data_IF_837489167850
#
_entry.id   IF_837489167850
#
_cell.length_a   1.000
_cell.length_b   1.000
_cell.length_c   1.000
_cell.angle_alpha   90.00
_cell.angle_beta   90.00
_cell.angle_gamma   90.00
#
_symmetry.space_group_name_H-M   'P 1'
#
loop_
_entity.id
_entity.type
_entity.pdbx_description
1 polymer ?
#
# COMPACT_ATOMS: atom_id res chain seq x y z
N UNK A 1 -13.63 -7.94 17.79
CA UNK A 1 -12.46 -7.52 18.44
C UNK A 1 -12.23 -5.77 18.06
N UNK A 2 -12.39 -4.64 19.23
CA UNK A 2 -12.51 -3.53 19.42
C UNK A 2 -10.90 -2.91 18.28
N UNK A 3 -10.71 -2.08 18.46
CA UNK A 3 -10.17 -1.51 17.75
C UNK A 3 -9.39 -0.87 17.99
N UNK A 4 -7.83 -0.42 18.25
CA UNK A 4 -7.04 0.25 18.78
C UNK A 4 -6.09 1.74 18.76
N UNK A 5 -6.74 2.78 19.27
CA UNK A 5 -6.38 3.97 18.73
C UNK A 5 -5.37 4.75 19.35
N UNK A 6 -4.55 4.59 19.50
CA UNK A 6 -3.06 5.59 20.19
C UNK A 6 -3.43 7.24 19.33
N UNK A 7 -3.64 7.74 20.26
CA UNK A 7 -3.95 9.29 20.28
C UNK A 7 -2.44 10.36 21.29
N UNK A 8 -1.61 10.83 19.81
CA UNK A 8 -0.49 11.44 20.50
C UNK A 8 -1.03 13.32 20.45
N UNK A 9 -0.70 13.33 21.44
CA UNK A 9 -1.14 15.19 21.45
C UNK A 9 -0.47 16.39 21.91
N UNK A 10 0.44 17.00 20.71
CA UNK A 10 1.59 17.75 20.60
C UNK A 10 0.49 19.05 21.46
N UNK A 11 1.74 20.03 22.04
CA UNK A 11 0.91 21.34 22.60
C UNK A 11 0.90 22.88 21.57
N UNK A 12 -0.65 22.89 21.83
CA UNK A 12 -0.86 23.77 20.76
C UNK A 12 -2.43 24.15 21.45
N UNK A 13 -2.95 24.94 20.99
CA UNK A 13 -4.35 25.65 21.60
C UNK A 13 -5.17 24.82 21.19
N UNK A 14 -4.93 24.12 20.09
CA UNK A 14 -6.20 22.57 19.24
C UNK A 14 -6.11 22.01 20.30
N UNK A 15 -5.34 21.49 21.46
CA UNK A 15 -5.34 20.70 22.62
C UNK A 15 -6.85 20.00 22.75
N UNK A 16 -7.73 21.26 23.00
CA UNK A 16 -9.00 21.07 23.40
C UNK A 16 -10.38 20.10 22.50
N UNK A 17 -9.69 20.22 21.22
CA UNK A 17 -10.32 19.30 20.20
C UNK A 17 -9.66 17.92 20.21
N UNK A 18 -8.81 17.75 20.59
CA UNK A 18 -8.13 16.37 20.89
C UNK A 18 -9.19 15.61 22.12
N UNK A 19 -9.64 16.53 23.05
CA UNK A 19 -10.33 15.77 23.96
C UNK A 19 -11.97 15.46 23.14
N UNK A 20 -12.44 16.01 22.39
CA UNK A 20 -13.79 16.38 21.42
C UNK A 20 -13.81 14.57 21.08
N UNK A 21 -12.26 15.10 20.29
CA UNK A 21 -12.05 13.60 19.48
C UNK A 21 -11.79 12.82 20.40
N UNK A 22 -11.46 12.45 21.41
CA UNK A 22 -11.22 10.96 21.96
C UNK A 22 -12.79 11.05 22.81
N UNK A 23 -13.71 12.03 22.95
CA UNK A 23 -14.98 11.71 23.02
C UNK A 23 -15.90 11.16 22.26
N UNK A 24 -15.91 11.53 21.02
CA UNK A 24 -16.59 10.83 19.98
C UNK A 24 -16.11 9.52 19.48
N UNK A 25 -14.31 9.24 19.61
CA UNK A 25 -14.60 7.91 19.71
C UNK A 25 -14.82 6.66 19.83
N UNK A 26 -14.57 7.27 21.43
CA UNK A 26 -14.87 6.04 22.60
C UNK A 26 -16.30 5.78 23.04
N UNK A 27 -17.17 6.86 22.23
CA UNK A 27 -18.56 6.35 21.82
C UNK A 27 -19.16 4.91 21.17
N UNK A 28 -17.97 5.39 20.29
CA UNK A 28 -17.55 3.99 18.82
C UNK A 28 -17.12 2.87 19.67
N UNK A 29 -16.93 1.91 18.27
CA UNK A 29 -16.25 0.74 19.01
C UNK A 29 -14.91 0.58 18.80
N UNK A 30 -14.08 1.49 19.47
CA UNK A 30 -12.63 2.14 19.88
C UNK A 30 -12.13 1.42 20.91
N UNK A 31 -10.86 1.10 21.19
CA UNK A 31 -10.37 1.40 22.67
C UNK A 31 -9.43 3.25 22.44
N UNK A 32 -9.07 3.42 23.19
CA UNK A 32 -8.01 4.81 23.14
C UNK A 32 -7.45 4.96 23.77
N UNK A 33 -6.25 5.06 23.71
CA UNK A 33 -4.74 5.33 24.20
C UNK A 33 -4.15 6.69 24.58
N UNK A 34 -4.11 7.17 25.25
CA UNK A 34 -3.31 8.95 24.88
C UNK A 34 -2.34 9.25 25.19
N UNK A 35 -1.19 9.49 24.60
CA UNK A 35 -0.04 10.16 24.55
C UNK A 35 0.08 11.54 24.54
N UNK A 36 0.97 12.24 25.72
CA UNK A 36 1.11 13.47 25.34
C UNK A 36 2.54 14.45 25.71
N UNK A 37 2.80 15.36 24.78
CA UNK A 37 4.28 16.00 25.10
C UNK A 37 4.12 16.57 26.39
N UNK A 38 5.01 17.25 27.10
CA UNK A 38 5.02 18.23 28.37
C UNK A 38 4.60 19.35 28.03
N UNK A 39 4.45 19.99 26.75
CA UNK A 39 4.24 21.19 26.25
C UNK A 39 2.73 20.95 26.36
N UNK A 40 1.76 20.16 25.68
CA UNK A 40 0.45 20.16 25.95
C UNK A 40 -0.11 19.95 26.93
N UNK A 41 0.39 19.68 28.44
CA UNK A 41 -0.28 19.78 29.56
C UNK A 41 -0.40 21.35 29.80
N UNK A 42 0.08 22.56 29.32
CA UNK A 42 -0.24 22.99 29.50
C UNK A 42 -1.64 24.26 29.28
N UNK A 43 -1.93 23.59 27.75
CA UNK A 43 -3.32 23.30 27.64
C UNK A 43 -4.12 23.07 28.14
N UNK A 44 -3.99 21.36 28.22
CA UNK A 44 -5.00 20.83 28.92
C UNK A 44 -4.35 19.49 29.73
N UNK A 45 -5.12 19.05 30.80
CA UNK A 45 -4.60 18.35 31.67
C UNK A 45 -4.85 16.97 31.33
N UNK A 46 -3.57 16.01 31.69
CA UNK A 46 -4.17 14.49 31.74
C UNK A 46 -5.01 13.98 31.71
N UNK A 47 -5.56 14.44 32.91
CA UNK A 47 -7.02 13.89 33.68
C UNK A 47 -8.40 14.70 32.78
N UNK A 48 -8.03 14.98 31.81
CA UNK A 48 -9.64 15.13 30.72
C UNK A 48 -9.40 13.59 29.83
N UNK A 49 -8.20 13.82 29.27
CA UNK A 49 -7.68 12.41 28.46
C UNK A 49 -8.46 11.30 29.30
N UNK A 50 -7.77 10.95 30.35
CA UNK A 50 -8.03 9.84 31.06
C UNK A 50 -9.59 9.71 31.38
N UNK A 51 -10.18 10.48 32.27
CA UNK A 51 -11.63 10.71 31.87
C UNK A 51 -12.90 10.01 30.68
N UNK A 52 -11.90 10.70 29.73
CA UNK A 52 -12.59 10.22 28.01
C UNK A 52 -12.57 8.93 27.59
N UNK A 53 -10.72 8.63 28.33
CA UNK A 53 -10.52 6.99 27.38
C UNK A 53 -10.44 6.04 28.31
N UNK A 54 -10.96 6.30 29.65
CA UNK A 54 -10.40 5.23 30.99
C UNK A 54 -9.66 4.58 30.91
N UNK A 55 -8.68 5.21 30.37
CA UNK A 55 -6.63 4.51 30.32
C UNK A 55 -6.45 5.49 30.67
N UNK A 56 -4.93 5.34 31.29
CA UNK A 56 -3.97 6.71 31.94
C UNK A 56 -3.47 7.34 30.82
N UNK A 57 -3.57 8.64 30.89
CA UNK A 57 -2.39 9.20 29.61
C UNK A 57 -1.01 9.41 29.83
N UNK A 58 -0.55 8.93 28.80
CA UNK A 58 1.09 8.71 29.34
C UNK A 58 1.47 10.08 28.81
N UNK A 59 2.68 10.41 30.05
CA UNK A 59 3.18 12.21 29.07
C UNK A 59 4.50 11.77 29.62
N UNK A 60 5.56 11.04 30.46
CA UNK A 60 6.90 10.93 30.26
C UNK A 60 7.18 9.58 29.92
N UNK A 61 8.33 9.47 29.41
CA UNK A 61 9.12 8.44 29.23
C UNK A 61 9.43 7.71 30.22
N UNK A 62 10.24 7.88 31.21
CA UNK A 62 10.57 7.82 32.83
C UNK A 62 9.44 7.91 33.88
N UNK A 63 8.11 7.61 33.46
CA UNK A 63 7.54 7.68 34.66
C UNK A 63 7.68 6.95 36.10
N UNK A 64 8.07 6.52 37.49
CA UNK A 64 8.55 5.85 38.74
C UNK A 64 6.97 5.21 38.65
N UNK A 65 6.09 5.75 38.39
CA UNK A 65 4.80 5.45 39.24
C UNK A 65 4.03 4.93 37.72
N UNK A 66 4.46 4.76 36.89
CA UNK A 66 4.02 3.55 35.69
C UNK A 66 3.92 2.16 35.81
N UNK A 67 3.38 1.46 36.31
CA UNK A 67 3.60 -0.39 36.11
C UNK A 67 4.43 -0.80 34.85
N UNK A 68 4.17 -0.22 33.68
CA UNK A 68 4.76 -0.46 32.70
C UNK A 68 6.42 0.50 32.16
N UNK A 69 7.07 -0.14 32.41
CA UNK A 69 8.49 0.62 32.44
C UNK A 69 8.73 1.11 30.96
N UNK A 70 7.81 0.47 30.03
CA UNK A 70 8.23 0.41 28.56
C UNK A 70 6.94 0.76 27.82
N UNK A 71 6.15 1.53 28.63
CA UNK A 71 4.67 2.11 27.71
C UNK A 71 4.91 2.49 26.54
N UNK A 72 5.54 3.28 26.01
CA UNK A 72 5.66 3.44 24.33
C UNK A 72 5.97 2.32 23.70
N UNK A 73 6.69 0.68 24.19
CA UNK A 73 6.26 0.08 23.40
C UNK A 73 5.38 -0.60 23.20
N UNK A 74 4.89 -0.90 25.19
CA UNK A 74 3.50 -1.86 24.72
C UNK A 74 2.48 -0.76 23.90
N UNK A 75 2.75 0.36 23.98
CA UNK A 75 1.97 1.21 23.47
C UNK A 75 1.81 1.15 21.69
N UNK A 76 3.28 0.95 21.19
CA UNK A 76 2.83 0.94 19.77
C UNK A 76 2.67 -0.60 19.35
N UNK A 77 3.07 -1.30 20.06
CA UNK A 77 2.58 -2.76 19.77
C UNK A 77 1.51 -3.09 19.63
N UNK A 78 0.45 -2.04 20.58
CA UNK A 78 -0.98 -2.55 21.29
C UNK A 78 -2.13 -1.23 20.30
N UNK A 79 -1.40 -0.78 19.41
CA UNK A 79 -1.92 0.53 18.57
C UNK A 79 -2.30 -0.47 17.14
N UNK A 80 -3.59 -0.53 16.61
CA UNK A 80 -4.03 -0.46 15.00
C UNK A 80 -3.53 0.37 14.16
N UNK A 81 -3.74 1.80 14.81
CA UNK A 81 -3.70 3.28 14.22
C UNK A 81 -3.02 4.21 15.29
N UNK A 82 -2.08 4.73 15.10
CA UNK A 82 -1.49 6.01 15.93
C UNK A 82 -1.84 7.24 15.04
N UNK A 83 -2.55 8.15 15.59
CA UNK A 83 -2.88 9.35 15.43
C UNK A 83 -1.91 11.00 15.82
N UNK A 84 -1.32 11.21 15.44
CA UNK A 84 -0.75 12.80 15.66
C UNK A 84 -2.21 14.15 15.59
N UNK A 85 -2.63 14.45 16.57
CA UNK A 85 -3.18 15.57 16.92
C UNK A 85 -3.92 16.30 17.94
N UNK A 86 -3.84 17.49 18.02
CA UNK A 86 -3.26 17.87 17.07
C UNK A 86 -1.77 18.02 16.90
N UNK A 87 -1.44 17.82 15.01
CA UNK A 87 0.38 17.44 15.32
C UNK A 87 0.70 18.93 14.88
N UNK A 88 1.42 19.78 15.96
CA UNK A 88 2.42 21.13 15.55
C UNK A 88 3.45 20.85 14.37
N UNK A 89 4.03 21.88 13.78
CA UNK A 89 5.29 21.66 12.83
C UNK A 89 6.59 21.46 13.64
N UNK A 90 6.61 21.22 15.38
CA UNK A 90 8.02 20.91 16.20
C UNK A 90 7.51 19.13 16.37
N UNK A 91 6.21 18.27 16.35
CA UNK A 91 6.05 17.45 16.59
C UNK A 91 6.20 16.35 15.11
N UNK A 92 6.20 17.26 13.85
CA UNK A 92 6.12 16.70 12.76
C UNK A 92 7.18 16.72 12.27
N UNK A 93 8.13 17.55 12.44
CA UNK A 93 9.36 17.67 12.22
C UNK A 93 10.27 16.79 12.94
N UNK A 94 10.29 16.37 13.94
CA UNK A 94 10.60 15.09 15.19
C UNK A 94 10.50 13.63 14.46
N UNK A 95 9.53 13.42 14.42
CA UNK A 95 8.75 12.36 13.95
C UNK A 95 9.59 12.21 12.64
N UNK A 96 9.59 13.09 11.62
CA UNK A 96 10.23 12.83 10.05
C UNK A 96 11.47 12.40 10.09
N UNK A 97 12.48 13.14 11.14
CA UNK A 97 13.72 13.01 11.38
C UNK A 97 14.38 11.80 12.42
N UNK A 98 12.75 11.35 12.55
CA UNK A 98 13.32 10.22 13.78
C UNK A 98 13.90 10.53 15.24
N UNK A 99 13.26 11.63 15.98
CA UNK A 99 13.76 12.37 16.78
C UNK A 99 12.57 11.67 18.40
N UNK A 100 13.19 11.19 19.23
CA UNK A 100 12.31 10.20 19.68
C UNK A 100 12.90 10.51 21.28
N UNK A 101 12.82 12.40 22.07
CA UNK A 101 12.91 12.77 22.84
C UNK A 101 11.70 12.89 24.13
N UNK A 102 10.40 12.76 23.60
CA UNK A 102 9.42 12.58 24.46
C UNK A 102 8.48 11.60 24.35
N UNK A 103 7.52 11.07 25.07
CA UNK A 103 6.55 10.04 24.92
C UNK A 103 6.02 9.60 23.33
N UNK A 104 5.30 10.64 22.76
CA UNK A 104 4.71 11.34 21.82
C UNK A 104 5.47 10.05 20.68
N UNK A 105 6.58 11.55 20.56
CA UNK A 105 7.57 11.12 19.15
C UNK A 105 8.48 9.20 19.65
N UNK A 106 8.60 9.23 20.65
CA UNK A 106 9.08 8.02 20.75
C UNK A 106 8.36 6.73 19.93
N UNK A 107 7.08 6.97 20.82
CA UNK A 107 6.13 5.73 21.01
C UNK A 107 5.69 5.93 19.14
N UNK A 108 5.55 6.98 18.47
CA UNK A 108 4.87 7.24 16.93
C UNK A 108 6.37 6.54 16.05
N UNK A 109 7.78 6.89 16.46
CA UNK A 109 8.83 6.03 15.76
C UNK A 109 8.72 4.52 16.41
N UNK A 110 8.52 3.90 17.32
CA UNK A 110 8.14 2.72 17.75
C UNK A 110 7.12 1.89 17.13
N UNK A 111 5.95 3.13 16.30
CA UNK A 111 4.46 2.04 16.34
C UNK A 111 4.84 1.61 14.43
N UNK A 112 4.45 0.18 14.13
CA UNK A 112 4.52 -0.09 13.12
C UNK A 112 3.49 0.26 11.99
N UNK A 113 2.06 0.49 12.81
CA UNK A 113 0.77 0.61 12.15
C UNK A 113 0.62 1.84 11.22
N UNK A 114 -0.55 2.16 10.73
CA UNK A 114 -1.06 3.04 10.30
C UNK A 114 -0.50 4.49 11.30
N UNK A 115 -0.51 5.41 10.34
CA UNK A 115 0.22 7.04 10.93
C UNK A 115 -0.51 7.84 10.14
N UNK A 116 -1.67 8.62 11.21
CA UNK A 116 -2.17 9.52 10.51
C UNK A 116 -2.02 10.99 11.31
N UNK A 117 -1.36 12.48 10.48
CA UNK A 117 -1.23 12.88 10.92
C UNK A 117 -2.38 14.37 10.81
N UNK A 118 -2.61 15.17 11.96
CA UNK A 118 -3.79 16.27 11.47
C UNK A 118 -2.87 17.21 12.58
N UNK A 119 -2.19 17.98 11.35
CA UNK A 119 -1.70 19.33 11.43
C UNK A 119 -2.32 20.45 11.91
N UNK A 120 -2.07 21.28 13.14
CA UNK A 120 -2.43 22.54 13.65
C UNK A 120 -1.79 23.22 13.74
N UNK A 121 -1.02 24.71 13.16
CA UNK A 121 -0.82 25.70 13.67
C UNK A 121 -0.82 27.41 13.17
N UNK A 122 0.14 28.32 13.15
CA UNK A 122 -0.04 29.70 12.48
C UNK A 122 0.04 29.41 10.93
N UNK A 123 -0.51 30.09 10.32
CA UNK A 123 -0.30 30.01 8.68
C UNK A 123 1.09 30.30 8.43
N UNK A 124 1.85 31.29 8.88
CA UNK A 124 2.99 31.50 8.18
C UNK A 124 3.86 30.39 8.67
N UNK A 125 3.75 29.29 9.72
CA UNK A 125 4.35 28.09 10.13
C UNK A 125 4.18 27.48 9.57
N UNK A 126 2.97 26.77 8.76
CA UNK A 126 2.44 26.03 7.64
C UNK A 126 3.18 26.09 6.57
N UNK A 127 2.92 27.29 5.89
CA UNK A 127 3.92 27.70 4.80
C UNK A 127 4.89 28.06 4.77
N UNK A 128 5.89 27.76 5.94
CA UNK A 128 6.82 27.94 5.65
C UNK A 128 7.67 26.58 5.13
N UNK A 129 8.74 26.91 4.26
CA UNK A 129 9.35 25.62 3.46
C UNK A 129 9.62 24.32 4.58
N UNK A 130 10.48 24.95 5.57
CA UNK A 130 11.38 23.58 5.90
C UNK A 130 9.85 23.24 6.26
N UNK A 131 8.39 23.47 6.57
CA UNK A 131 7.21 22.77 7.60
C UNK A 131 6.94 21.79 6.27
N UNK A 132 6.51 22.41 4.96
CA UNK A 132 6.22 22.29 3.94
C UNK A 132 6.99 20.36 3.37
N UNK A 133 8.24 21.08 3.53
CA UNK A 133 9.16 20.03 3.17
C UNK A 133 9.21 18.57 4.14
N UNK A 134 9.15 18.69 5.59
CA UNK A 134 8.47 17.99 6.27
C UNK A 134 7.72 17.37 6.33
N UNK A 135 6.26 17.90 6.22
CA UNK A 135 5.01 17.39 5.49
C UNK A 135 4.98 16.31 4.02
N UNK A 136 6.24 16.64 2.99
CA UNK A 136 6.16 16.24 2.05
C UNK A 136 6.97 14.70 2.26
N UNK A 137 8.05 14.70 2.80
CA UNK A 137 8.53 13.65 3.60
C UNK A 137 8.06 13.03 4.58
N UNK A 138 7.39 13.23 5.01
CA UNK A 138 6.73 12.56 5.84
C UNK A 138 5.23 11.81 4.94
N UNK A 139 4.87 12.25 3.94
CA UNK A 139 4.19 11.51 2.98
C UNK A 139 4.48 10.70 2.18
N UNK A 140 6.02 10.87 1.91
CA UNK A 140 7.15 10.14 1.02
C UNK A 140 7.60 8.51 2.22
N UNK A 141 7.19 8.82 3.56
CA UNK A 141 7.39 8.32 4.01
C UNK A 141 6.10 7.33 4.26
N UNK A 142 5.14 7.62 3.80
CA UNK A 142 3.65 7.00 3.79
C UNK A 142 2.74 7.22 5.05
N UNK A 143 3.13 8.15 5.46
CA UNK A 143 2.53 8.87 6.50
C UNK A 143 1.04 9.58 6.05
N UNK A 144 -0.30 9.40 6.68
CA UNK A 144 -1.47 9.77 5.92
C UNK A 144 -1.13 11.03 6.69
N UNK A 145 -2.22 12.42 5.95
CA UNK A 145 -2.69 13.95 6.74
C UNK A 145 -4.35 14.05 6.37
N UNK A 146 -4.56 14.28 7.56
CA UNK A 146 -6.00 15.03 7.74
C UNK A 146 -5.91 16.61 7.35
N UNK A 147 -5.97 17.13 6.30
CA UNK A 147 -5.45 18.25 5.68
C UNK A 147 -6.30 19.95 6.76
N UNK A 148 -5.01 20.55 7.14
CA UNK A 148 -5.61 21.51 7.96
C UNK A 148 -6.90 22.82 7.05
N UNK A 149 -7.44 22.70 7.69
CA UNK A 149 -8.91 23.99 7.03
C UNK A 149 -8.26 25.66 6.93
N UNK A 150 -8.59 25.98 5.94
CA UNK A 150 -8.81 27.66 6.04
C UNK A 150 -10.01 27.99 6.71
N UNK A 151 -9.23 29.26 7.78
CA UNK A 151 -10.17 29.82 8.67
C UNK A 151 -9.39 30.88 9.78
N UNK A 152 -10.45 31.50 10.68
CA UNK A 152 -9.80 32.54 11.67
C UNK A 152 -8.79 31.63 12.78
N UNK A 153 -7.83 31.52 12.91
CA UNK A 153 -7.26 31.44 14.00
C UNK A 153 -6.95 31.96 15.20
N UNK A 154 -6.20 31.71 16.17
CA UNK A 154 -6.24 32.19 17.53
C UNK A 154 -5.26 33.64 17.65
N UNK A 155 -4.55 33.66 16.43
CA UNK A 155 -3.69 34.71 16.81
C UNK A 155 -4.35 35.96 16.12
N UNK A 156 -5.50 35.70 15.02
CA UNK A 156 -6.57 36.77 14.14
C UNK A 156 -5.81 36.75 12.65
N UNK A 157 -4.87 35.41 12.63
CA UNK A 157 -4.69 35.43 10.98
C UNK A 157 -5.62 34.78 10.49
N UNK A 158 -6.06 34.99 9.19
CA UNK A 158 -6.69 33.95 8.14
C UNK A 158 -5.95 32.98 7.16
N UNK A 159 -6.03 32.20 7.03
CA UNK A 159 -5.31 31.35 6.13
C UNK A 159 -5.88 29.36 7.01
N UNK A 160 -4.54 28.80 6.18
CA UNK A 160 -4.41 27.44 5.91
C UNK A 160 -3.94 27.25 7.20
N UNK A 161 -4.19 26.22 8.21
CA UNK A 161 -3.30 25.95 9.22
C UNK A 161 -4.23 25.62 10.64
N UNK A 162 -5.54 25.84 10.84
CA UNK A 162 -6.54 25.81 11.53
C UNK A 162 -6.43 23.93 11.30
N UNK A 163 -6.53 23.11 12.75
CA UNK A 163 -7.16 21.73 12.97
C UNK A 163 -8.38 21.75 11.92
N UNK A 164 -8.36 20.78 10.66
CA UNK A 164 -9.68 20.03 10.38
C UNK A 164 -10.79 19.79 11.58
N UNK A 165 -11.91 19.86 11.18
CA UNK A 165 -13.15 19.20 11.77
C UNK A 165 -12.89 18.17 12.34
N UNK A 166 -13.08 18.18 13.58
CA UNK A 166 -12.99 16.63 14.30
C UNK A 166 -14.05 15.48 13.90
N UNK A 167 -14.88 16.10 13.05
CA UNK A 167 -15.84 14.83 12.54
C UNK A 167 -15.04 14.38 11.00
N UNK A 168 -14.32 14.69 10.50
CA UNK A 168 -13.62 15.03 9.24
C UNK A 168 -12.51 13.80 9.58
N UNK A 169 -11.59 14.16 10.68
CA UNK A 169 -10.99 13.14 11.85
C UNK A 169 -11.04 11.84 11.90
N UNK A 170 -12.48 11.86 12.79
CA UNK A 170 -13.18 10.80 13.22
C UNK A 170 -13.62 9.83 11.56
N UNK A 171 -13.79 10.59 10.71
CA UNK A 171 -14.57 10.00 9.41
C UNK A 171 -13.32 9.37 8.64
N UNK A 172 -11.69 10.16 8.64
CA UNK A 172 -10.31 9.53 7.99
C UNK A 172 -10.20 7.86 8.90
N UNK A 173 -10.31 8.34 10.32
CA UNK A 173 -9.72 7.04 10.99
C UNK A 173 -10.67 5.79 10.88
N UNK A 174 -12.16 5.90 10.36
CA UNK A 174 -13.04 5.08 9.94
C UNK A 174 -12.48 4.51 8.92
N UNK A 175 -12.54 5.78 7.70
CA UNK A 175 -12.10 4.99 6.90
C UNK A 175 -10.90 4.04 6.34
N UNK A 176 -10.06 4.40 7.34
CA UNK A 176 -8.45 3.16 7.43
C UNK A 176 -9.01 2.07 8.13
N UNK A 177 -9.85 2.44 9.02
CA UNK A 177 -10.28 0.53 9.07
C UNK A 177 -11.15 -0.21 8.19
N UNK A 178 -11.58 0.79 7.87
CA UNK A 178 -13.44 0.06 6.51
C UNK A 178 -12.27 -0.35 5.13
N UNK A 179 -11.17 0.65 4.77
CA UNK A 179 -10.29 0.18 4.25
C UNK A 179 -10.16 -1.57 4.42
N UNK A 180 -9.49 -1.71 5.56
CA UNK A 180 -8.25 -2.98 5.51
C UNK A 180 -9.19 -4.21 5.45
N UNK A 181 -10.55 -3.68 5.37
CA UNK A 181 -12.26 -5.54 5.79
C UNK A 181 -12.47 -4.94 3.79
N UNK A 182 -12.18 -4.03 2.86
CA UNK A 182 -13.04 -3.91 1.84
C UNK A 182 -12.98 -5.56 1.08
N UNK A 183 -11.84 -6.31 0.86
CA UNK A 183 -11.68 -7.40 0.17
C UNK A 183 -11.76 -8.78 1.77
N UNK A 184 -12.39 -8.79 2.75
CA UNK A 184 -12.46 -9.78 3.94
C UNK A 184 -13.48 -10.73 3.05
N UNK A 185 -13.07 -12.19 3.27
CA UNK A 185 -13.40 -13.22 2.65
C UNK A 185 -13.39 -13.15 0.72
N UNK A 186 -12.92 -12.83 -0.17
CA UNK A 186 -12.02 -12.62 -1.08
C UNK A 186 -10.92 -13.45 -1.44
N UNK A 187 -10.73 -14.26 -2.26
CA UNK A 187 -9.96 -14.98 -2.49
C UNK A 187 -8.96 -14.26 -3.89
N UNK A 188 -7.65 -13.85 -3.67
CA UNK A 188 -7.22 -12.93 -4.58
C UNK A 188 -6.18 -13.96 -5.32
N UNK A 189 -5.63 -13.93 -6.62
CA UNK A 189 -4.10 -14.44 -6.93
C UNK A 189 -4.09 -13.82 -8.29
N UNK A 190 -2.36 -13.55 -7.48
CA UNK A 190 -1.84 -12.71 -7.91
C UNK A 190 -0.55 -13.49 -8.88
N UNK A 191 0.07 -12.95 -9.80
CA UNK A 191 1.37 -14.03 -10.64
C UNK A 191 2.19 -12.19 -10.89
N UNK A 192 4.02 -13.00 -10.25
CA UNK A 192 4.17 -11.47 -10.28
C UNK A 192 5.80 -12.33 -11.27
N UNK A 193 6.87 -11.55 -11.32
CA UNK A 193 8.18 -12.00 -11.52
C UNK A 193 8.39 -12.29 -13.35
N UNK A 194 9.66 -12.79 -13.63
CA UNK A 194 9.35 -13.50 -14.74
C UNK A 194 9.29 -14.63 -14.95
N UNK A 195 9.35 -15.69 -15.99
CA UNK A 195 9.79 -16.83 -16.40
C UNK A 195 11.36 -17.25 -16.47
N UNK A 196 11.34 -18.23 -16.50
CA UNK A 196 12.53 -18.70 -17.21
C UNK A 196 13.00 -20.26 -17.62
N UNK A 197 13.19 -19.52 -19.14
CA UNK A 197 12.70 -21.18 -20.06
C UNK A 197 14.22 -21.48 -20.08
N UNK A 198 14.64 -22.23 -19.74
CA UNK A 198 15.86 -22.78 -19.74
C UNK A 198 16.42 -23.32 -21.68
N UNK A 199 17.80 -22.87 -21.98
CA UNK A 199 18.29 -23.67 -22.89
C UNK A 199 19.48 -24.91 -22.30
N UNK A 200 20.05 -24.87 -21.32
CA UNK A 200 20.40 -25.63 -20.37
C UNK A 200 20.66 -25.31 -19.30
N UNK A 201 21.42 -26.36 -18.58
CA UNK A 201 21.31 -26.50 -16.66
C UNK A 201 22.04 -25.40 -16.30
N UNK A 202 22.14 -24.09 -17.12
CA UNK A 202 23.58 -23.09 -16.62
C UNK A 202 22.65 -22.04 -16.87
N UNK A 203 21.59 -22.31 -18.25
CA UNK A 203 21.69 -20.73 -19.11
C UNK A 203 20.11 -20.73 -19.53
N UNK A 204 19.18 -19.74 -19.14
CA UNK A 204 18.27 -19.77 -19.64
C UNK A 204 17.53 -18.14 -20.38
N UNK A 205 16.55 -18.18 -21.05
CA UNK A 205 15.95 -16.90 -21.40
C UNK A 205 14.73 -16.41 -20.37
N UNK A 206 14.80 -15.23 -20.63
CA UNK A 206 14.18 -14.54 -19.46
C UNK A 206 13.50 -13.17 -19.52
N UNK A 207 12.87 -12.73 -18.87
CA UNK A 207 12.50 -10.94 -19.37
C UNK A 207 13.13 -10.25 -18.08
N UNK A 208 13.36 -9.07 -18.49
CA UNK A 208 14.24 -8.28 -17.16
C UNK A 208 12.71 -7.49 -15.95
N UNK A 209 11.66 -8.51 -15.75
CA UNK A 209 10.97 -8.26 -14.79
C UNK A 209 11.91 -8.25 -13.31
N UNK A 210 11.18 -7.64 -12.54
CA UNK A 210 12.08 -7.66 -11.22
C UNK A 210 10.89 -8.53 -9.80
N UNK A 211 9.62 -8.33 -10.90
CA UNK A 211 8.56 -8.69 -9.70
C UNK A 211 7.84 -7.78 -8.76
N UNK A 212 8.04 -6.77 -8.51
CA UNK A 212 8.05 -5.70 -7.86
C UNK A 212 6.21 -5.04 -8.07
N UNK A 213 6.10 -4.88 -9.15
CA UNK A 213 4.80 -4.94 -9.49
C UNK A 213 3.49 -5.52 -8.70
N UNK A 214 3.98 -6.92 -9.07
CA UNK A 214 2.52 -7.99 -8.01
C UNK A 214 2.83 -8.47 -6.82
N UNK A 215 4.08 -7.86 -6.18
CA UNK A 215 4.22 -8.01 -4.88
C UNK A 215 3.30 -6.94 -4.00
N UNK A 216 4.11 -5.60 -4.84
CA UNK A 216 2.84 -4.94 -4.41
C UNK A 216 1.39 -5.18 -4.55
N UNK A 217 0.66 -5.35 -5.60
CA UNK A 217 -0.73 -5.59 -5.21
C UNK A 217 -1.07 -6.81 -4.39
N UNK A 218 -0.21 -8.11 -4.11
CA UNK A 218 -0.53 -9.23 -2.99
C UNK A 218 -0.45 -8.09 -1.70
N UNK A 219 0.60 -7.42 -1.42
CA UNK A 219 0.71 -6.76 -0.06
C UNK A 219 -0.64 -5.77 -0.04
N UNK A 220 -1.24 -4.99 -0.90
CA UNK A 220 -2.19 -3.94 -1.65
C UNK A 220 -3.82 -5.32 -1.15
N UNK A 221 -3.54 -6.22 -1.35
CA UNK A 221 -4.88 -6.92 -1.30
C UNK A 221 -5.01 -7.83 -0.32
N UNK A 222 -4.12 -7.99 0.62
CA UNK A 222 -3.45 -8.70 1.88
C UNK A 222 -4.09 -7.63 3.21
N UNK A 223 -3.58 -6.34 2.94
CA UNK A 223 -3.89 -4.94 3.83
C UNK A 223 -5.18 -4.97 3.60
N UNK A 224 -6.22 -5.06 2.44
CA UNK A 224 -7.65 -5.45 2.66
C UNK A 224 -8.53 -6.16 2.88
N UNK A 225 -7.63 -7.01 3.48
CA UNK A 225 -8.13 -8.65 3.87
C UNK A 225 -8.41 -9.32 3.34
N UNK A 226 -8.19 -9.12 1.96
CA UNK A 226 -8.03 -10.64 1.55
C UNK A 226 -7.59 -11.87 1.48
N UNK A 227 -7.61 -13.23 1.24
CA UNK A 227 -7.15 -14.32 1.31
C UNK A 227 -6.20 -14.42 -0.06
N UNK A 228 -4.97 -14.35 0.15
CA UNK A 228 -3.98 -13.64 -1.27
C UNK A 228 -3.14 -15.30 -1.13
N UNK A 229 -3.46 -15.28 -2.69
CA UNK A 229 -2.20 -16.26 -3.21
C UNK A 229 -1.33 -15.61 -4.01
N UNK A 230 -0.10 -15.49 -4.23
CA UNK A 230 0.82 -15.24 -5.15
C UNK A 230 2.09 -15.71 -5.71
N UNK A 231 2.04 -16.07 -6.90
CA UNK A 231 2.44 -17.31 -7.80
C UNK A 231 3.47 -16.45 -8.14
N UNK A 232 4.86 -16.81 -7.86
CA UNK A 232 5.68 -16.04 -8.36
C UNK A 232 7.11 -16.64 -8.96
N UNK A 233 7.43 -16.19 -9.85
CA UNK A 233 8.76 -16.38 -10.55
C UNK A 233 9.65 -15.95 -9.84
N UNK A 234 10.96 -16.53 -10.54
CA UNK A 234 12.38 -15.90 -9.84
C UNK A 234 12.52 -14.68 -9.85
N UNK A 235 12.70 -13.98 -8.57
CA UNK A 235 12.73 -12.58 -7.99
C UNK A 235 13.91 -12.95 -6.90
N UNK A 236 14.26 -11.68 -7.02
CA UNK A 236 15.20 -11.05 -5.18
C UNK A 236 14.67 -10.48 -4.37
N UNK A 237 13.42 -10.71 -4.80
CA UNK A 237 12.54 -10.35 -3.43
C UNK A 237 12.21 -11.06 -2.37
N UNK A 238 11.82 -10.73 -1.33
CA UNK A 238 11.28 -12.09 0.09
C UNK A 238 10.08 -12.17 0.19
N UNK A 239 9.63 -12.95 0.39
CA UNK A 239 8.64 -13.45 0.65
C UNK A 239 7.49 -12.73 1.21
N UNK A 240 6.06 -12.49 1.04
CA UNK A 240 5.51 -11.80 2.24
C UNK A 240 4.80 -12.39 3.14
N UNK A 241 4.93 -12.03 4.23
CA UNK A 241 4.12 -12.75 5.41
C UNK A 241 2.89 -12.76 5.48
N UNK A 242 2.13 -13.70 5.81
CA UNK A 242 0.55 -13.80 5.63
C UNK A 242 0.14 -13.87 4.27
N UNK A 243 1.00 -14.27 3.52
CA UNK A 243 0.27 -14.60 1.78
C UNK A 243 1.02 -15.79 1.28
N UNK A 244 -0.15 -16.58 0.61
CA UNK A 244 0.18 -17.98 0.17
C UNK A 244 0.86 -18.02 -0.88
N UNK A 245 2.49 -18.33 -0.91
CA UNK A 245 3.50 -17.95 -1.74
C UNK A 245 3.29 -19.45 -2.27
N UNK A 246 3.90 -19.25 -4.20
CA UNK A 246 3.90 -20.15 -4.67
C UNK A 246 4.72 -20.02 -5.82
N UNK A 247 6.42 -20.30 -5.44
CA UNK A 247 7.33 -20.66 -6.04
C UNK A 247 7.12 -21.14 -7.68
N UNK A 248 7.45 -20.83 -8.79
CA UNK A 248 7.33 -21.73 -9.85
C UNK A 248 9.18 -21.12 -10.81
N UNK A 249 8.83 -21.68 -11.67
CA UNK A 249 10.25 -21.17 -12.31
C UNK A 249 10.18 -21.09 -13.96
N UNK A 250 9.58 -21.43 -14.87
CA UNK A 250 8.97 -21.56 -16.25
C UNK A 250 7.65 -21.18 -16.64
N UNK A 251 7.22 -20.61 -17.64
CA UNK A 251 6.36 -20.39 -18.05
C UNK A 251 4.70 -21.84 -17.68
N UNK A 252 5.10 -23.00 -17.62
CA UNK A 252 4.51 -24.14 -17.87
C UNK A 252 4.11 -24.48 -16.26
N UNK A 253 5.48 -24.06 -15.33
CA UNK A 253 4.98 -24.47 -13.91
C UNK A 253 3.65 -23.33 -13.84
N UNK A 254 4.30 -21.92 -14.19
CA UNK A 254 3.11 -20.67 -13.70
C UNK A 254 1.75 -21.21 -14.10
N UNK A 255 1.61 -21.78 -15.70
CA UNK A 255 0.34 -22.10 -15.82
C UNK A 255 0.15 -22.91 -15.00
N UNK A 256 0.26 -24.19 -14.83
CA UNK A 256 -0.35 -25.23 -13.89
C UNK A 256 -0.56 -24.93 -12.26
N UNK A 257 0.46 -24.12 -12.12
CA UNK A 257 -0.26 -23.00 -10.68
C UNK A 257 -1.13 -22.30 -10.85
N UNK A 258 -1.22 -21.73 -11.49
CA UNK A 258 -2.64 -20.63 -12.13
C UNK A 258 -3.82 -21.22 -11.85
N UNK A 259 -4.10 -22.49 -13.12
CA UNK A 259 -5.10 -23.14 -13.53
C UNK A 259 -5.49 -23.98 -12.46
N UNK A 260 -4.76 -24.81 -11.52
CA UNK A 260 -5.64 -25.69 -10.71
C UNK A 260 -6.13 -24.83 -9.51
N UNK A 261 -5.68 -23.45 -9.32
CA UNK A 261 -6.75 -22.64 -8.30
C UNK A 261 -7.30 -21.70 -9.04
N UNK A 262 -8.07 -21.63 -10.03
CA UNK A 262 -8.76 -20.65 -10.73
C UNK A 262 -10.05 -20.86 -10.26
N UNK A 263 -10.50 -21.88 -10.03
CA UNK A 263 -11.82 -22.16 -9.73
C UNK A 263 -12.23 -21.70 -8.35
N UNK A 264 -11.41 -21.05 -7.31
CA UNK A 264 -11.75 -20.74 -5.62
C UNK A 264 -11.40 -19.17 -5.90
N UNK A 265 -10.79 -18.36 -6.98
CA UNK A 265 -10.40 -16.99 -7.14
C UNK A 265 -11.68 -16.05 -6.93
N UNK A 266 -11.76 -15.19 -6.68
CA UNK A 266 -12.94 -13.56 -7.01
C UNK A 266 -11.68 -12.59 -8.02
N UNK A 267 -10.79 -12.51 -7.54
CA UNK A 267 -10.01 -11.20 -8.74
C UNK A 267 -8.92 -12.31 -8.62
N UNK A 268 -8.32 -12.40 -10.13
CA UNK A 268 -7.47 -12.68 -10.98
C UNK A 268 -6.16 -11.52 -11.37
N UNK A 269 -5.69 -11.62 -10.43
CA UNK A 269 -4.46 -10.30 -11.74
C UNK A 269 -3.02 -11.17 -12.28
N UNK A 270 -2.79 -10.86 -13.65
CA UNK A 270 -1.30 -11.41 -14.83
C UNK A 270 -0.57 -9.76 -14.50
N UNK A 271 0.18 -9.94 -13.53
CA UNK A 271 1.19 -9.20 -13.17
C UNK A 271 2.94 -9.99 -13.93
N UNK A 272 3.08 -10.86 -13.87
CA UNK A 272 4.16 -11.54 -14.05
C UNK A 272 4.02 -11.34 -15.72
N UNK A 273 5.58 -11.41 -16.05
CA UNK A 273 6.22 -10.94 -17.41
C UNK A 273 6.92 -12.79 -17.65
N UNK A 274 5.98 -13.44 -18.32
CA UNK A 274 5.67 -15.06 -19.23
C UNK A 274 6.32 -14.34 -20.23
N UNK A 275 6.90 -15.58 -20.31
CA UNK A 275 8.19 -15.39 -21.81
C UNK A 275 7.10 -16.30 -22.98
N UNK A 276 6.49 -15.60 -23.77
CA UNK A 276 6.17 -15.91 -24.88
C UNK A 276 6.39 -17.38 -25.26
N UNK A 277 7.91 -17.65 -25.67
CA UNK A 277 8.58 -18.75 -26.28
C UNK A 277 9.41 -19.40 -25.43
N UNK A 278 9.70 -20.84 -25.54
CA UNK A 278 10.56 -21.39 -24.64
C UNK A 278 11.40 -22.58 -25.67
N UNK A 279 12.97 -22.91 -25.56
CA UNK A 279 13.45 -23.33 -26.48
C UNK A 279 12.60 -25.26 -27.10
N UNK A 280 12.61 -25.61 -27.78
CA UNK A 280 11.75 -26.75 -28.09
C UNK A 280 12.80 -28.12 -27.41
N UNK A 281 13.96 -27.92 -27.04
CA UNK A 281 14.99 -29.05 -26.49
C UNK A 281 15.50 -28.09 -25.45
N UNK A 282 15.51 -28.51 -24.77
CA UNK A 282 16.54 -28.35 -23.42
C UNK A 282 17.92 -29.07 -23.26
N UNK A 283 19.20 -28.44 -23.36
CA UNK A 283 20.22 -29.31 -23.24
C UNK A 283 20.34 -30.34 -22.07
N UNK A 284 20.61 -31.40 -21.67
CA UNK A 284 21.20 -32.22 -20.61
C UNK A 284 22.53 -31.70 -20.05
N UNK A 285 23.50 -31.50 -20.70
CA UNK A 285 24.43 -30.84 -20.46
C UNK A 285 24.95 -28.83 -20.90
N UNK A 286 25.79 -28.33 -20.24
CA UNK A 286 25.86 -27.04 -20.12
C UNK A 286 26.48 -27.02 -21.68
N UNK A 287 25.83 -26.67 -22.67
CA UNK A 287 26.23 -26.33 -24.34
C UNK A 287 27.76 -25.61 -24.29
N UNK A 288 28.68 -25.93 -24.49
CA UNK A 288 30.45 -25.65 -24.50
C UNK A 288 30.34 -24.51 -25.92
N UNK A 289 31.16 -23.91 -25.90
CA UNK A 289 31.57 -23.44 -26.94
C UNK A 289 32.51 -23.95 -27.96
N UNK A 290 31.67 -23.49 -29.35
CA UNK A 290 32.56 -24.39 -30.49
C UNK A 290 32.90 -23.30 -31.66
N UNK A 291 33.37 -23.50 -32.41
CA UNK A 291 33.65 -22.30 -33.31
C UNK A 291 32.37 -22.02 -34.23
N UNK A 292 31.29 -23.04 -34.43
CA UNK A 292 30.28 -23.04 -35.40
C UNK A 292 29.64 -22.35 -34.38
N UNK A 293 28.65 -22.15 -35.39
CA UNK A 293 27.29 -21.26 -35.13
C UNK A 293 26.01 -22.22 -34.35
N UNK A 294 25.62 -21.62 -33.63
CA UNK A 294 24.47 -22.38 -32.41
C UNK A 294 23.02 -21.82 -33.22
N UNK A 295 22.24 -22.27 -32.98
CA UNK A 295 20.86 -22.46 -33.81
C UNK A 295 19.58 -22.67 -32.72
N UNK A 296 18.94 -22.09 -31.78
CA UNK A 296 17.66 -22.58 -31.52
C UNK A 296 16.35 -22.77 -31.80
N UNK A 297 15.84 -23.54 -31.85
CA UNK A 297 14.57 -23.54 -32.23
C UNK A 297 13.78 -23.60 -30.65
N UNK A 298 12.46 -22.11 -31.17
CA UNK A 298 11.53 -22.02 -30.35
C UNK A 298 10.35 -22.00 -30.22
N UNK A 299 9.55 -23.03 -29.40
CA UNK A 299 7.98 -23.16 -29.52
C UNK A 299 7.22 -22.36 -28.45
N UNK A 300 6.22 -22.16 -28.59
CA UNK A 300 5.35 -20.91 -27.88
C UNK A 300 4.96 -21.73 -26.52
N UNK A 301 5.04 -20.98 -25.78
CA UNK A 301 4.61 -20.93 -24.17
C UNK A 301 2.77 -21.02 -24.33
N UNK A 302 2.07 -21.82 -23.19
CA UNK A 302 0.77 -21.35 -22.89
C UNK A 302 0.46 -19.90 -22.65
N UNK A 303 -0.54 -19.95 -23.41
CA UNK A 303 -1.50 -18.34 -22.83
C UNK A 303 -1.80 -18.29 -21.67
N UNK A 304 -1.44 -18.02 -20.64
CA UNK A 304 -2.24 -18.27 -19.12
C UNK A 304 -3.12 -17.31 -19.62
N UNK A 305 -2.79 -15.83 -19.85
CA UNK A 305 -4.26 -14.76 -19.68
C UNK A 305 -5.34 -15.22 -20.81
N UNK A 306 -5.36 -16.00 -21.96
CA UNK A 306 -5.89 -16.44 -23.08
C UNK A 306 -6.87 -17.68 -22.11
N UNK A 307 -6.21 -18.82 -21.72
CA UNK A 307 -6.84 -19.60 -20.73
C UNK A 307 -7.69 -19.17 -19.68
N UNK A 308 -7.17 -18.53 -19.07
CA UNK A 308 -8.09 -17.98 -17.95
C UNK A 308 -9.23 -17.15 -18.54
N UNK A 309 -9.52 -15.89 -19.23
CA UNK A 309 -10.13 -15.60 -19.66
C UNK A 309 -10.88 -16.64 -20.30
N UNK A 310 -10.91 -17.41 -21.07
CA UNK A 310 -11.91 -18.49 -21.64
C UNK A 310 -12.85 -19.25 -20.51
N UNK A 311 -11.91 -19.43 -19.21
CA UNK A 311 -12.62 -20.65 -18.18
C UNK A 311 -13.20 -19.89 -17.26
N UNK A 312 -12.80 -18.30 -17.17
CA UNK A 312 -13.34 -17.40 -16.05
C UNK A 312 -14.87 -18.06 -15.71
N UNK A 313 -14.86 -17.45 -14.61
CA UNK A 313 -16.77 -17.84 -13.65
C UNK A 313 -17.32 -16.35 -14.01
N UNK A 314 -18.50 -15.90 -13.76
CA UNK A 314 -18.91 -15.24 -14.23
C UNK A 314 -18.95 -14.08 -12.41
N UNK A 315 -18.53 -14.43 -11.82
CA UNK A 315 -18.13 -13.94 -10.29
C UNK A 315 -16.30 -13.48 -10.06
N UNK A 316 -16.30 -13.83 -11.24
CA UNK A 316 -14.38 -13.90 -11.51
C UNK A 316 -14.10 -12.59 -11.99
N UNK A 317 -13.26 -11.37 -11.47
CA UNK A 317 -12.87 -10.58 -12.14
C UNK A 317 -11.32 -11.15 -12.80
N UNK A 318 -10.57 -10.46 -13.94
CA UNK A 318 -9.83 -10.20 -14.51
C UNK A 318 -8.81 -9.11 -14.73
N UNK A 319 -7.85 -8.89 -14.49
CA UNK A 319 -7.02 -7.89 -14.99
C UNK A 319 -5.81 -8.54 -15.02
N UNK A 320 -5.37 -7.81 -16.61
CA UNK A 320 -4.21 -8.30 -17.43
C UNK A 320 -3.31 -7.28 -17.04
N UNK A 321 -2.18 -7.77 -17.68
CA UNK A 321 -0.90 -6.08 -18.05
C UNK A 321 -0.25 -6.57 -19.34
N UNK A 322 -0.53 -5.07 -19.86
CA UNK A 322 0.56 -5.17 -21.24
C UNK A 322 1.68 -4.17 -20.98
N UNK A 323 2.62 -4.48 -21.86
CA UNK A 323 3.58 -3.74 -21.80
C UNK A 323 4.01 -3.51 -23.51
N UNK A 324 3.79 -2.31 -23.64
CA UNK A 324 3.91 -1.73 -24.99
C UNK A 324 4.91 -0.84 -25.40
N UNK A 325 5.74 -0.80 -26.61
CA UNK A 325 6.51 -0.01 -27.23
C UNK A 325 6.12 0.79 -27.85
N UNK A 326 4.69 0.88 -28.64
CA UNK A 326 4.11 1.77 -29.83
C UNK A 326 2.50 1.30 -29.43
N UNK A 327 1.58 2.13 -30.35
CA UNK A 327 0.30 2.03 -30.05
C UNK A 327 -0.23 1.27 -29.15
N UNK A 328 0.02 2.19 -27.68
CA UNK A 328 -0.50 1.51 -26.17
C UNK A 328 -1.79 1.55 -26.42
N UNK A 329 -2.76 1.97 -26.54
CA UNK A 329 -4.02 2.20 -26.35
C UNK A 329 -5.13 0.64 -27.63
N UNK A 330 -4.20 1.23 -28.52
CA UNK A 330 -4.93 -0.01 -29.64
C UNK A 330 -4.49 -1.36 -29.28
N UNK A 331 -3.00 -1.51 -28.95
CA UNK A 331 -3.00 -2.77 -28.42
C UNK A 331 -3.25 -3.48 -27.32
N UNK A 332 -3.28 -2.53 -26.30
CA UNK A 332 -4.10 -2.71 -24.95
C UNK A 332 -5.60 -3.27 -25.68
N UNK A 333 -6.38 -2.21 -25.77
CA UNK A 333 -7.79 -2.84 -26.29
C UNK A 333 -8.17 -3.97 -26.88
N UNK A 334 -6.96 -4.32 -27.70
CA UNK A 334 -7.37 -5.56 -28.74
C UNK A 334 -6.88 -6.85 -27.67
N UNK A 335 -5.45 -6.50 -26.73
CA UNK A 335 -5.59 -7.53 -25.71
C UNK A 335 -6.86 -7.10 -24.75
N UNK A 336 -7.64 -6.87 -24.38
CA UNK A 336 -8.52 -6.66 -23.33
C UNK A 336 -9.82 -7.94 -23.96
N UNK A 337 -10.02 -7.51 -25.08
CA UNK A 337 -10.85 -8.15 -26.07
C UNK A 337 -10.71 -9.36 -26.21
N UNK A 338 -9.53 -9.51 -27.18
CA UNK A 338 -9.40 -10.40 -27.13
C UNK A 338 -8.80 -12.36 -26.33
N UNK A 339 -8.12 -11.69 -25.25
CA UNK A 339 -8.42 -12.32 -23.57
C UNK A 339 -9.44 -12.52 -22.90
N UNK A 340 -10.82 -11.90 -23.51
CA UNK A 340 -11.75 -11.58 -22.48
C UNK A 340 -11.64 -10.65 -20.67
N UNK A 341 -10.25 -10.20 -20.81
CA UNK A 341 -10.33 -9.41 -19.41
C UNK A 341 -11.40 -8.85 -18.98
N UNK A 342 -11.55 -8.33 -17.80
CA UNK A 342 -12.06 -7.23 -17.56
C UNK A 342 -11.63 -5.68 -17.04
N UNK A 343 -10.45 -5.90 -17.30
CA UNK A 343 -9.32 -4.86 -16.91
C UNK A 343 -8.05 -5.18 -17.39
N UNK A 344 -7.58 -4.30 -18.12
CA UNK A 344 -5.96 -4.18 -18.61
C UNK A 344 -5.16 -3.26 -17.97
N UNK A 345 -3.85 -3.26 -17.64
CA UNK A 345 -3.09 -2.25 -16.98
C UNK A 345 -1.77 -2.27 -18.35
N UNK A 346 -1.91 -1.26 -19.07
CA UNK A 346 -0.89 -0.71 -20.11
C UNK A 346 0.30 0.42 -19.36
N UNK A 347 1.15 -0.07 -19.83
CA UNK A 347 2.47 0.77 -19.53
C UNK A 347 3.26 0.65 -20.64
N UNK A 348 4.18 1.82 -21.00
CA UNK A 348 4.75 2.20 -22.29
C UNK A 348 6.26 2.27 -21.15
N UNK A 349 7.51 1.03 -22.06
CA UNK A 349 8.08 1.18 -21.45
C UNK A 349 9.62 1.73 -21.76
N UNK A 350 9.15 3.15 -22.25
CA UNK A 350 10.14 4.36 -22.80
C UNK A 350 9.44 5.72 -21.78
N UNK A 351 8.40 5.25 -20.67
CA UNK A 351 8.02 6.84 -20.18
C UNK A 351 9.42 6.57 -19.00
N UNK A 352 9.65 7.98 -18.29
CA UNK A 352 10.57 7.85 -17.68
C UNK A 352 9.74 7.90 -16.50
N UNK A 353 10.10 6.84 -15.15
CA UNK A 353 9.64 6.48 -14.14
C UNK A 353 8.78 5.68 -14.40
N UNK A 354 8.89 4.89 -15.20
CA UNK A 354 7.64 3.48 -15.72
C UNK A 354 8.98 2.70 -16.09
N UNK A 355 8.47 1.39 -15.48
CA UNK A 355 9.21 0.51 -15.89
C UNK A 355 9.33 -0.88 -15.29
N UNK A 356 9.75 -1.65 -15.18
CA UNK A 356 10.39 -3.37 -14.40
C UNK A 356 11.08 -3.01 -13.46
N UNK A 357 12.44 -2.38 -13.18
CA UNK A 357 12.73 -1.87 -11.71
C UNK A 357 12.76 -0.53 -11.07
N UNK A 358 11.77 0.12 -11.49
CA UNK A 358 12.10 1.51 -10.70
C UNK A 358 10.57 0.72 -9.46
N UNK A 359 10.22 2.01 -8.92
CA UNK A 359 9.29 1.75 -7.22
C UNK A 359 8.13 2.68 -7.99
N UNK A 360 7.85 3.30 -9.08
CA UNK A 360 7.09 4.06 -9.86
C UNK A 360 6.72 3.05 -10.66
N UNK A 361 5.22 3.67 -11.10
CA UNK A 361 5.11 3.28 -12.66
C UNK A 361 4.16 4.39 -13.28
N UNK A 362 3.81 4.74 -14.48
CA UNK A 362 2.77 5.21 -15.00
C UNK A 362 2.22 4.62 -15.92
N UNK A 363 0.51 4.45 -15.89
CA UNK A 363 0.12 3.52 -16.89
C UNK A 363 -1.43 3.75 -16.80
N UNK A 364 -1.90 3.60 -18.35
CA UNK A 364 -3.01 3.32 -18.78
C UNK A 364 -3.99 2.53 -18.10
N UNK A 365 -5.12 2.60 -17.64
CA UNK A 365 -5.74 2.04 -17.17
C UNK A 365 -7.05 1.45 -18.03
N UNK A 366 -7.32 0.29 -18.61
CA UNK A 366 -8.42 0.34 -19.65
C UNK A 366 -9.44 -0.84 -19.22
N UNK A 367 -11.02 -0.54 -19.15
CA UNK A 367 -12.36 -1.41 -18.88
C UNK A 367 -13.00 -1.24 -20.01
N UNK A 368 -13.78 -2.08 -20.49
CA UNK A 368 -14.58 -2.24 -21.73
C UNK A 368 -15.10 -1.04 -22.48
N UNK A 369 -15.75 0.05 -21.48
CA UNK A 369 -15.55 1.22 -22.20
C UNK A 369 -15.21 2.28 -21.45
N UNK A 370 -14.42 1.94 -21.05
CA UNK A 370 -13.74 3.32 -19.77
C UNK A 370 -12.06 3.01 -20.32
N UNK A 371 -11.31 4.16 -20.72
CA UNK A 371 -9.69 4.85 -20.39
C UNK A 371 -9.30 5.42 -19.64
N UNK A 372 -8.49 5.09 -18.81
CA UNK A 372 -8.24 6.43 -17.32
C UNK A 372 -7.02 6.46 -17.47
N UNK A 373 -6.11 7.38 -17.86
CA UNK A 373 -4.52 7.58 -17.45
C UNK A 373 -4.53 7.98 -15.86
N UNK A 374 -3.42 7.07 -15.43
CA UNK A 374 -3.37 7.16 -13.94
C UNK A 374 -1.75 8.64 -14.41
N UNK A 375 -1.37 9.45 -13.81
CA UNK A 375 -0.53 10.26 -13.07
C UNK A 375 0.72 8.87 -12.69
N UNK A 376 1.78 9.45 -12.63
CA UNK A 376 3.07 8.82 -12.08
C UNK A 376 2.86 8.42 -10.21
N UNK A 377 2.46 7.47 -10.13
CA UNK A 377 2.04 7.44 -9.15
C UNK A 377 3.46 5.52 -8.19
N UNK A 378 3.51 5.69 -6.87
CA UNK A 378 4.07 4.26 -6.77
C UNK A 378 3.08 3.06 -6.89
N UNK A 379 4.20 2.11 -7.06
CA UNK A 379 3.58 0.68 -7.45
C UNK A 379 2.68 0.24 -6.40
N UNK A 380 2.80 0.88 -5.39
CA UNK A 380 1.88 0.11 -3.86
C UNK A 380 0.62 1.08 -4.12
N UNK A 381 0.70 2.19 -4.08
CA UNK A 381 -0.99 3.39 -4.80
C UNK A 381 -1.12 2.32 -6.17
N UNK A 382 -0.60 2.33 -6.96
CA UNK A 382 -1.02 1.44 -7.74
C UNK A 382 -2.34 0.12 -7.73
N UNK A 383 -1.55 -0.56 -6.64
CA UNK A 383 -2.23 -1.59 -6.60
C UNK A 383 -3.36 -1.49 -5.85
N UNK A 384 -3.80 -0.38 -4.96
CA UNK A 384 -5.13 -0.39 -4.42
C UNK A 384 -5.56 0.02 -5.20
N UNK A 385 -5.67 1.22 -6.27
CA UNK A 385 -6.14 1.29 -7.20
C UNK A 385 -6.55 0.39 -8.26
N UNK A 386 -5.62 -0.78 -8.54
CA UNK A 386 -6.28 -1.66 -9.53
C UNK A 386 -7.01 -2.40 -8.45
N UNK A 387 -7.30 -2.72 -7.28
CA UNK A 387 -8.38 -3.44 -6.17
C UNK A 387 -9.04 -2.81 -6.36
N UNK A 388 -9.40 -1.55 -5.63
CA UNK A 388 -10.17 -0.68 -6.07
C UNK A 388 -11.61 -0.79 -7.37
N UNK A 389 -10.45 -0.62 -8.73
CA UNK A 389 -11.30 -0.82 -9.76
C UNK A 389 -11.70 -2.43 -10.10
N UNK A 390 -10.98 -3.49 -9.64
CA UNK A 390 -11.99 -4.50 -9.78
C UNK A 390 -12.70 -4.95 -8.93
N UNK A 391 -13.10 -4.25 -7.56
CA UNK A 391 -14.15 -4.21 -6.71
C UNK A 391 -15.57 -3.78 -7.54
N UNK A 392 -15.21 -1.75 -8.03
CA UNK A 392 -16.06 -1.70 -8.94
C UNK A 392 -16.53 -2.37 -9.80
N UNK A 393 -15.77 -3.38 -10.80
CA UNK A 393 -16.58 -3.79 -11.84
C UNK A 393 -17.08 -5.11 -11.42
N UNK A 394 -16.88 -5.53 -10.23
CA UNK A 394 -17.59 -7.03 -9.35
C UNK A 394 -19.22 -6.58 -8.94
N UNK A 395 -19.16 -5.10 -8.93
CA UNK A 395 -20.46 -4.63 -8.51
C UNK A 395 -20.92 -4.26 -9.49
N UNK A 396 -20.80 -4.30 -10.74
CA UNK A 396 -21.33 -4.06 -11.98
C UNK A 396 -22.12 -5.33 -12.74
N UNK A 397 -21.54 -6.21 -12.73
CA UNK A 397 -21.58 -7.29 -12.58
C UNK A 397 -22.98 -8.33 -12.76
#
# INVERSE_FOLDING_TARGET
>A
MKKHVVIGVSGGIAVYKACDLVSKLSKKDYEIKVVMTEHAQEFVKPINFESLSKYKCEVSLFDETNEDPIAHITLAKWADIMVLVPATANIIAKVVHGIADDIVSTTFLACHTKKLICPAMNVHMYENEVTQRNIKLAKELGYKFVEPVVGHLACNDTGKGKLADVQDIVACIDHEFEMEQTLKGKNVLVSAGPTQEALDPVRFLSNHSSGKQGYAIAKAAKSLGANVTLVAGPTALEDLKDVNMVHVTNAQDMFDAITSRLDDQNYIIMAAAVADYRPEMVADQKIKKSDEEITFHFVKNPDILAYIGQHKKENQVICGFAMETQNLEENARKKLESKNCDMLIANNLFTRGAGFQTDTNVVTLLRKNETKHLPKCSKEELGYKILETMKEIEMEK
#
